data_IF_686997497719
#
_entry.id   IF_686997497719
#
_cell.length_a   1.000
_cell.length_b   1.000
_cell.length_c   1.000
_cell.angle_alpha   90.00
_cell.angle_beta   90.00
_cell.angle_gamma   90.00
#
_symmetry.space_group_name_H-M   'P 1'
#
loop_
_entity.id
_entity.type
_entity.pdbx_description
1 polymer ?
#
# COMPACT_ATOMS: atom_id res chain seq x y z
N UNK A 1 15.52 18.45 -32.22
CA UNK A 1 14.95 17.08 -31.97
C UNK A 1 14.99 17.01 -30.76
N UNK A 2 14.11 17.17 -30.16
CA UNK A 2 14.39 16.88 -28.53
C UNK A 2 14.31 15.36 -28.47
N UNK A 3 15.24 14.61 -27.50
CA UNK A 3 15.00 12.96 -27.49
C UNK A 3 14.03 12.91 -25.96
N UNK A 4 12.95 11.77 -26.46
CA UNK A 4 12.43 12.07 -25.23
C UNK A 4 13.04 11.55 -24.08
N UNK A 5 12.92 11.71 -22.84
CA UNK A 5 13.12 11.33 -21.90
C UNK A 5 13.10 10.21 -21.33
N UNK A 6 14.40 8.79 -21.42
CA UNK A 6 14.70 7.98 -21.49
C UNK A 6 13.62 7.62 -20.42
N UNK A 7 12.33 6.42 -20.34
CA UNK A 7 11.28 5.95 -19.48
C UNK A 7 12.57 5.33 -18.08
N UNK A 8 12.87 6.04 -16.86
CA UNK A 8 12.76 6.25 -15.97
C UNK A 8 12.31 5.39 -14.80
N UNK A 9 12.14 3.97 -15.21
CA UNK A 9 12.16 3.47 -14.04
C UNK A 9 12.88 2.83 -13.14
N UNK A 10 12.62 3.66 -11.92
CA UNK A 10 13.36 3.28 -10.93
C UNK A 10 12.57 2.65 -9.87
N UNK A 11 13.03 1.11 -9.71
CA UNK A 11 12.20 0.20 -9.20
C UNK A 11 13.62 -0.28 -8.20
N UNK A 12 13.17 -0.35 -6.50
CA UNK A 12 14.07 -0.09 -5.42
C UNK A 12 12.95 -1.44 -4.08
N UNK A 13 13.69 -2.62 -3.92
CA UNK A 13 12.71 -4.15 -2.91
C UNK A 13 13.98 -3.94 -2.31
N UNK A 14 13.29 -4.12 -0.95
CA UNK A 14 14.32 -4.44 0.48
C UNK A 14 13.77 -4.90 1.43
N UNK A 15 14.08 -5.99 1.91
CA UNK A 15 13.84 -6.41 3.61
C UNK A 15 14.74 -5.85 4.73
N UNK A 16 13.58 -5.43 5.48
CA UNK A 16 14.26 -4.72 6.81
C UNK A 16 14.50 -5.23 7.77
N UNK A 17 15.19 -5.11 8.60
CA UNK A 17 15.11 -6.12 9.65
C UNK A 17 14.01 -5.62 10.93
N UNK A 18 12.83 -5.16 10.65
CA UNK A 18 11.87 -5.07 11.05
C UNK A 18 10.62 -6.44 10.95
N UNK A 19 10.29 -7.06 12.28
CA UNK A 19 9.77 -7.87 12.41
C UNK A 19 8.16 -7.56 11.94
N UNK A 20 7.50 -8.46 11.39
CA UNK A 20 5.91 -8.42 10.78
C UNK A 20 6.15 -7.13 8.96
N UNK A 21 7.40 -7.35 8.98
CA UNK A 21 7.79 -6.51 7.75
C UNK A 21 8.28 -7.24 6.52
N UNK A 22 8.19 -7.91 5.47
CA UNK A 22 7.86 -8.84 4.38
C UNK A 22 9.37 -8.33 3.76
N UNK A 23 8.52 -7.17 3.15
CA UNK A 23 9.31 -6.55 1.75
C UNK A 23 8.66 -4.90 2.03
N UNK A 24 9.98 -4.13 1.58
CA UNK A 24 9.36 -3.06 1.45
C UNK A 24 10.22 -3.00 -0.07
N UNK A 25 8.73 -2.35 -1.26
CA UNK A 25 9.21 -1.69 -2.60
C UNK A 25 8.56 -0.44 -3.14
N UNK A 26 9.48 0.24 -3.74
CA UNK A 26 9.02 1.46 -4.03
C UNK A 26 9.62 1.27 -5.84
N UNK A 27 8.66 2.09 -6.68
CA UNK A 27 8.24 1.90 -7.92
C UNK A 27 8.09 3.52 -8.28
N UNK A 28 8.84 3.74 -9.19
CA UNK A 28 7.92 4.67 -10.41
C UNK A 28 7.80 4.34 -11.63
N UNK A 29 6.73 4.08 -12.60
CA UNK A 29 6.14 3.56 -13.57
C UNK A 29 5.25 4.60 -14.50
N UNK A 30 5.77 4.77 -15.58
CA UNK A 30 4.46 5.67 -16.58
C UNK A 30 3.81 4.75 -17.82
N UNK A 31 3.85 3.41 -17.38
CA UNK A 31 3.30 2.56 -18.72
C UNK A 31 3.06 1.27 -18.16
N UNK A 32 3.55 0.31 -17.42
CA UNK A 32 3.76 -0.48 -16.51
C UNK A 32 2.56 -0.92 -16.33
N UNK A 33 1.58 -1.91 -16.35
CA UNK A 33 0.19 -2.86 -15.61
C UNK A 33 0.67 -4.07 -15.51
N UNK A 34 0.38 -4.20 -13.89
CA UNK A 34 0.74 -5.21 -13.33
C UNK A 34 -0.50 -6.30 -13.56
N UNK A 35 -0.61 -7.46 -14.50
CA UNK A 35 -1.67 -8.42 -14.66
C UNK A 35 -2.36 -9.17 -12.93
N UNK A 36 -3.43 -9.26 -13.11
CA UNK A 36 -4.12 -10.10 -11.94
C UNK A 36 -3.24 -10.99 -11.01
N UNK A 37 -2.88 -10.74 -9.86
CA UNK A 37 -2.07 -11.41 -8.99
C UNK A 37 -2.18 -11.81 -7.45
N UNK A 38 -1.48 -12.30 -6.70
CA UNK A 38 -2.16 -12.81 -5.55
C UNK A 38 -0.68 -12.50 -4.63
N UNK A 39 -0.54 -12.29 -3.34
CA UNK A 39 0.17 -12.26 -2.52
C UNK A 39 -0.22 -12.94 -1.24
N UNK A 40 1.19 -13.51 -0.36
CA UNK A 40 0.60 -14.57 0.68
C UNK A 40 1.13 -12.95 2.08
N UNK A 41 1.27 -12.20 2.09
CA UNK A 41 1.09 -11.03 2.43
C UNK A 41 0.60 -9.98 2.72
N UNK A 42 -0.18 -8.74 3.32
CA UNK A 42 -0.90 -7.50 3.14
C UNK A 42 -0.40 -6.54 2.53
N UNK A 43 -0.81 -6.03 1.63
CA UNK A 43 -0.41 -4.93 0.82
C UNK A 43 -0.48 -3.83 1.08
N UNK A 44 -0.22 -2.88 1.86
CA UNK A 44 -0.37 -1.94 2.43
C UNK A 44 0.53 -0.67 1.41
N UNK A 45 -0.33 0.32 0.77
CA UNK A 45 -0.21 1.00 -0.54
C UNK A 45 0.06 2.45 -0.52
N UNK A 46 0.86 3.30 -0.60
CA UNK A 46 0.64 5.05 -0.93
C UNK A 46 0.95 5.36 -2.04
N UNK A 47 0.19 6.39 -2.58
CA UNK A 47 1.14 7.44 -4.00
C UNK A 47 1.48 8.23 -3.83
N UNK A 48 2.70 8.83 -3.51
CA UNK A 48 3.38 9.87 -3.93
C UNK A 48 3.24 10.40 -4.88
N UNK A 49 3.14 10.36 -6.89
CA UNK A 49 2.80 11.18 -7.31
C UNK A 49 1.91 10.32 -8.38
N UNK A 50 0.88 10.66 -9.09
CA UNK A 50 0.33 10.12 -9.91
C UNK A 50 -0.84 9.14 -9.48
N UNK A 51 -1.75 8.45 -10.04
CA UNK A 51 -2.64 7.72 -9.19
C UNK A 51 -2.72 6.54 -10.17
N UNK A 52 -2.86 5.45 -9.62
CA UNK A 52 -2.87 4.13 -9.37
C UNK A 52 -4.52 3.63 -9.88
N UNK A 53 -4.95 2.84 -11.02
CA UNK A 53 -6.18 2.24 -10.87
C UNK A 53 -5.76 0.96 -11.06
N UNK A 54 -6.93 -0.06 -10.19
CA UNK A 54 -6.67 -1.52 -9.71
C UNK A 54 -7.80 -2.21 -9.27
N UNK A 55 -8.23 -3.21 -9.94
CA UNK A 55 -9.04 -4.23 -9.79
C UNK A 55 -8.47 -5.11 -8.39
N UNK A 56 -9.77 -5.13 -7.52
CA UNK A 56 -9.52 -6.01 -6.26
C UNK A 56 -10.96 -7.04 -6.64
N UNK A 57 -10.69 -8.23 -6.24
CA UNK A 57 -11.77 -9.00 -6.76
C UNK A 57 -12.47 -8.44 -7.55
N UNK A 58 -12.07 -8.49 -8.57
CA UNK A 58 -12.69 -7.77 -10.01
C UNK A 58 -13.74 -7.03 -9.37
N UNK A 59 -13.86 -6.04 -9.10
CA UNK A 59 -14.07 -4.83 -8.61
C UNK A 59 -13.18 -3.56 -8.88
N UNK A 60 -13.60 -2.03 -9.67
CA UNK A 60 -12.68 -1.35 -10.11
C UNK A 60 -12.64 -0.61 -8.56
N UNK A 61 -11.32 -0.07 -8.60
CA UNK A 61 -10.67 0.96 -7.50
C UNK A 61 -9.97 1.50 -8.16
N UNK A 62 -9.57 2.78 -7.27
CA UNK A 62 -8.39 3.82 -7.79
C UNK A 62 -8.18 4.67 -6.46
N UNK A 63 -6.64 4.88 -6.65
CA UNK A 63 -6.14 5.82 -5.14
C UNK A 63 -5.80 6.76 -5.58
N UNK A 64 -6.49 7.86 -5.44
CA UNK A 64 -6.18 9.02 -5.99
C UNK A 64 -4.71 9.08 -5.02
N UNK A 65 -4.06 10.76 -4.79
CA UNK A 65 -3.45 10.86 -4.01
C UNK A 65 -4.22 11.29 -2.83
N UNK A 66 -3.87 11.17 -2.05
CA UNK A 66 -4.04 10.90 -0.63
C UNK A 66 -4.83 9.89 0.29
N UNK A 67 -4.94 8.41 -0.75
CA UNK A 67 -5.13 7.65 -0.17
C UNK A 67 -4.36 7.09 -0.06
N UNK A 68 -4.72 5.41 1.19
CA UNK A 68 -3.73 4.37 1.69
C UNK A 68 -4.90 3.27 1.58
N UNK A 69 -4.23 2.25 0.28
CA UNK A 69 -4.55 1.03 -0.13
C UNK A 69 -4.33 0.03 0.30
N UNK A 70 -5.03 -0.90 1.58
CA UNK A 70 -5.02 -2.07 1.75
C UNK A 70 -5.48 -3.14 1.67
N UNK A 71 -4.72 -4.15 0.97
CA UNK A 71 -4.74 -5.38 0.08
C UNK A 71 -4.74 -6.28 1.15
N UNK A 72 -5.68 -7.17 0.91
CA UNK A 72 -5.58 -8.19 1.87
C UNK A 72 -4.91 -9.57 0.95
N UNK A 73 -4.17 -10.47 1.90
CA UNK A 73 -3.40 -11.80 1.20
C UNK A 73 -4.39 -12.57 1.01
N UNK A 74 -3.53 -13.17 -0.57
CA UNK A 74 -4.70 -14.47 -1.15
C UNK A 74 -5.99 -14.01 -2.22
N UNK A 75 -6.01 -12.34 -2.00
CA UNK A 75 -7.42 -11.83 -2.89
C UNK A 75 -7.02 -11.26 -4.45
N UNK A 76 -7.05 -11.80 -5.24
CA UNK A 76 -6.25 -11.18 -7.11
C UNK A 76 -6.80 -9.57 -6.72
N UNK A 77 -5.54 -9.34 -7.26
CA UNK A 77 -5.66 -7.96 -7.15
C UNK A 77 -4.66 -7.37 -8.89
N UNK A 78 -5.27 -5.96 -9.68
CA UNK A 78 -4.01 -5.77 -10.81
C UNK A 78 -3.26 -3.86 -10.20
N UNK A 79 -2.77 -3.38 -11.02
CA UNK A 79 -2.88 -2.58 -11.17
C UNK A 79 -2.42 -1.52 -12.18
N UNK A 80 -2.60 -0.49 -12.79
CA UNK A 80 -2.25 0.64 -13.90
C UNK A 80 -1.94 1.50 -13.82
N UNK A 81 -1.37 2.10 -14.65
CA UNK A 81 -1.54 3.64 -14.04
C UNK A 81 -2.85 4.30 -14.74
N UNK A 82 -3.40 5.50 -14.12
CA UNK A 82 -5.12 6.07 -14.25
C UNK A 82 -4.45 6.99 -15.27
N UNK A 83 -3.12 7.98 -15.42
CA UNK A 83 -3.23 8.66 -16.69
C UNK A 83 -1.64 8.17 -17.24
N UNK A 84 -1.46 8.81 -18.28
CA UNK A 84 -0.19 8.63 -19.42
C UNK A 84 1.12 9.21 -18.45
N UNK A 85 1.27 10.36 -17.67
CA UNK A 85 2.14 10.51 -16.97
C UNK A 85 2.98 9.60 -15.42
N UNK A 86 1.94 8.34 -15.42
CA UNK A 86 2.23 7.04 -14.67
C UNK A 86 2.27 7.55 -13.21
N UNK A 87 2.77 6.97 -12.21
CA UNK A 87 2.53 6.79 -10.69
C UNK A 87 3.86 7.09 -9.85
N UNK A 88 4.16 7.44 -9.30
CA UNK A 88 5.08 7.13 -7.57
C UNK A 88 4.12 6.03 -6.79
N UNK A 89 4.81 4.83 -6.80
CA UNK A 89 4.28 4.09 -5.16
C UNK A 89 5.38 3.96 -4.35
N UNK A 90 4.63 3.79 -2.65
CA UNK A 90 5.61 3.06 -2.19
C UNK A 90 4.65 1.92 -1.51
N UNK A 91 5.54 0.62 -1.10
CA UNK A 91 4.07 -0.35 -0.55
C UNK A 91 5.12 -1.31 0.80
N UNK A 92 4.42 -1.42 1.46
CA UNK A 92 5.16 -2.31 2.34
C UNK A 92 4.06 -4.13 2.83
N UNK A 93 4.78 -4.94 2.36
CA UNK A 93 4.39 -6.24 2.55
C UNK A 93 4.60 -6.88 4.09
N UNK A 94 3.02 -6.71 4.65
CA UNK A 94 3.07 -7.12 6.20
C UNK A 94 2.64 -8.61 6.20
N UNK A 95 3.51 -8.89 7.45
CA UNK A 95 2.71 -10.36 7.59
C UNK A 95 1.52 -10.67 8.46
N UNK A 96 0.80 -11.55 8.67
CA UNK A 96 -0.27 -12.04 9.35
C UNK A 96 0.01 -11.90 10.81
N UNK A 97 0.88 -11.72 11.76
CA UNK A 97 1.70 -11.01 12.81
C UNK A 97 1.16 -9.96 13.07
N UNK A 98 1.35 -9.07 11.90
CA UNK A 98 0.56 -7.63 11.95
C UNK A 98 -0.56 -6.93 11.52
N UNK A 99 -1.35 -7.98 10.98
CA UNK A 99 -3.02 -8.07 10.75
C UNK A 99 -3.42 -9.07 10.39
N UNK A 100 -4.22 -9.99 10.82
CA UNK A 100 -4.88 -11.07 11.02
C UNK A 100 -6.05 -11.63 9.97
N UNK A 101 -6.09 -12.65 9.61
CA UNK A 101 -6.98 -12.89 8.36
C UNK A 101 -8.41 -12.76 8.53
N UNK A 102 -9.33 -12.75 9.80
CA UNK A 102 -10.14 -12.16 10.65
C UNK A 102 -10.85 -10.36 9.74
N UNK A 103 -9.87 -9.89 9.35
CA UNK A 103 -9.91 -8.60 8.53
C UNK A 103 -9.66 -8.41 6.93
N UNK A 104 -9.13 -9.68 6.80
CA UNK A 104 -9.76 -9.91 4.72
C UNK A 104 -10.43 -9.56 4.40
N UNK A 105 -11.92 -9.69 4.83
CA UNK A 105 -13.24 -9.66 4.20
C UNK A 105 -13.58 -7.70 4.24
N UNK A 106 -13.51 -7.34 5.58
CA UNK A 106 -13.86 -5.96 5.52
C UNK A 106 -12.59 -5.13 5.07
N UNK A 107 -11.12 -5.72 4.32
CA UNK A 107 -10.48 -4.67 3.58
C UNK A 107 -10.95 -5.62 2.25
N UNK A 108 -11.39 -6.14 1.86
CA UNK A 108 -11.98 -6.31 0.65
C UNK A 108 -13.59 -5.26 0.27
N UNK A 109 -14.24 -4.90 1.12
CA UNK A 109 -15.31 -4.16 1.25
C UNK A 109 -14.71 -2.84 1.29
N UNK A 110 -14.16 -2.42 1.81
CA UNK A 110 -13.18 -1.14 2.48
C UNK A 110 -11.75 -0.81 2.08
N UNK A 111 -11.30 -1.18 0.93
CA UNK A 111 -9.30 -1.20 0.74
C UNK A 111 -8.92 0.23 0.83
N UNK A 112 -10.20 1.57 0.31
CA UNK A 112 -9.39 2.03 0.00
C UNK A 112 -9.33 3.25 1.72
N UNK A 113 -8.81 3.79 2.22
CA UNK A 113 -8.74 4.42 3.33
C UNK A 113 -8.40 5.49 2.77
N UNK A 114 -9.13 6.23 3.31
CA UNK A 114 -9.27 8.37 3.41
C UNK A 114 -8.86 8.95 4.76
N UNK A 115 -7.88 8.72 4.89
CA UNK A 115 -6.87 9.28 6.28
C UNK A 115 -5.82 10.14 6.11
N UNK A 116 -5.54 11.20 6.07
CA UNK A 116 -4.47 12.08 6.19
C UNK A 116 -3.19 11.49 6.98
N UNK A 117 -3.90 10.86 8.14
CA UNK A 117 -2.86 11.09 9.57
C UNK A 117 -2.47 10.02 9.38
N UNK A 118 -3.31 8.74 8.65
CA UNK A 118 -2.80 7.22 7.97
C UNK A 118 -1.74 7.39 7.45
N UNK A 119 -2.17 8.03 6.06
CA UNK A 119 -1.39 8.86 5.29
C UNK A 119 0.40 9.18 5.31
N UNK A 120 0.29 9.93 6.04
CA UNK A 120 1.39 10.65 6.68
C UNK A 120 1.96 9.75 7.51
N UNK A 121 1.93 8.85 8.43
CA UNK A 121 2.45 7.99 9.61
C UNK A 121 3.23 7.05 8.39
N UNK A 122 2.63 6.25 7.30
CA UNK A 122 2.71 5.40 6.75
C UNK A 122 4.17 6.39 5.75
N UNK A 123 3.82 7.48 5.25
CA UNK A 123 4.99 7.93 4.35
C UNK A 123 6.35 8.10 5.31
N UNK A 124 6.14 8.27 6.57
CA UNK A 124 7.07 8.37 7.67
C UNK A 124 7.56 6.65 8.15
N UNK A 125 6.80 6.04 7.98
CA UNK A 125 7.34 4.52 8.25
C UNK A 125 8.40 4.52 7.32
N UNK A 126 8.33 4.65 6.08
CA UNK A 126 8.93 4.35 4.81
C UNK A 126 10.56 4.98 5.13
N UNK A 127 10.63 6.27 5.29
CA UNK A 127 11.61 7.06 6.17
C UNK A 127 12.30 6.11 7.15
N UNK A 128 12.09 5.98 7.90
CA UNK A 128 12.36 5.21 8.92
C UNK A 128 13.13 3.87 9.05
N UNK A 129 12.43 3.17 7.97
CA UNK A 129 12.85 1.54 7.19
C UNK A 129 14.06 2.42 6.51
N UNK A 130 14.45 3.16 5.34
CA UNK A 130 15.21 3.53 4.70
C UNK A 130 16.57 3.78 5.63
N UNK A 131 16.32 3.81 6.61
CA UNK A 131 17.58 4.01 7.52
C UNK A 131 18.18 3.14 8.39
N UNK A 132 19.43 2.82 8.44
CA UNK A 132 20.00 1.73 9.25
C UNK A 132 19.69 2.17 10.69
N UNK A 133 19.67 2.07 11.89
CA UNK A 133 19.43 2.57 12.91
C UNK A 133 18.33 2.59 13.81
N UNK A 134 17.14 3.14 12.75
CA UNK A 134 16.04 3.48 13.04
C UNK A 134 14.98 2.15 12.98
N UNK A 135 15.25 0.83 13.37
CA UNK A 135 14.68 -0.22 13.66
C UNK A 135 13.55 -0.04 14.25
N UNK A 136 13.98 0.28 15.24
CA UNK A 136 12.49 0.69 17.13
C UNK A 136 11.73 1.67 16.27
N UNK A 137 12.13 2.89 16.20
CA UNK A 137 11.20 3.98 15.38
C UNK A 137 10.51 2.84 14.57
N UNK A 138 10.78 2.25 13.61
CA UNK A 138 9.95 1.75 12.91
C UNK A 138 9.34 0.48 13.19
N UNK A 139 9.48 0.10 13.59
CA UNK A 139 8.68 -0.95 14.78
C UNK A 139 7.57 -0.38 15.69
N UNK A 140 7.73 1.12 16.36
CA UNK A 140 6.60 1.71 16.96
C UNK A 140 5.59 2.48 15.66
N UNK A 141 6.62 2.70 14.85
CA UNK A 141 5.38 3.49 13.91
C UNK A 141 4.65 2.47 13.42
N UNK A 142 5.16 1.14 13.19
CA UNK A 142 4.31 -0.16 12.90
C UNK A 142 3.50 -0.51 13.78
N UNK A 143 3.52 -0.59 15.13
CA UNK A 143 2.26 -0.58 15.74
C UNK A 143 1.29 0.23 16.25
N UNK A 144 1.53 1.91 15.74
CA UNK A 144 0.41 2.62 15.98
C UNK A 144 -0.31 2.46 14.76
N UNK A 145 0.46 2.56 13.21
CA UNK A 145 -0.46 1.90 11.97
C UNK A 145 -1.28 1.06 11.63
N UNK A 146 -0.91 -0.21 12.01
CA UNK A 146 -1.63 -1.47 12.54
C UNK A 146 -2.75 -1.00 13.44
N UNK A 147 -2.87 -0.67 14.58
CA UNK A 147 -4.01 -0.27 15.63
C UNK A 147 -5.10 0.60 14.73
N UNK A 148 -4.74 1.59 13.92
CA UNK A 148 -5.10 2.70 13.66
C UNK A 148 -6.05 2.02 11.79
N UNK A 149 -5.33 0.98 11.10
CA UNK A 149 -5.79 -0.01 10.06
C UNK A 149 -6.92 -1.03 10.99
N UNK A 150 -6.83 -1.38 11.92
CA UNK A 150 -7.72 -2.07 12.47
C UNK A 150 -8.94 -1.04 12.97
N UNK A 151 -9.10 -0.23 13.30
CA UNK A 151 -9.78 0.68 14.12
C UNK A 151 -10.68 1.07 12.37
N UNK A 152 -10.51 1.24 11.46
CA UNK A 152 -11.14 1.65 10.20
C UNK A 152 -11.47 0.21 9.87
N UNK A 153 -10.76 -0.96 10.30
CA UNK A 153 -11.72 -2.23 9.21
C UNK A 153 -12.64 -3.18 10.37
N UNK A 154 -12.91 -1.92 11.48
CA UNK A 154 -13.92 -2.39 13.05
C UNK A 154 -15.13 -2.66 11.79
N UNK A 155 -16.23 -3.60 11.91
CA UNK A 155 -17.59 -3.12 11.73
C UNK A 155 -18.09 -1.99 12.35
N UNK A 156 -18.89 -0.93 11.24
CA UNK A 156 -19.29 0.07 12.06
C UNK A 156 -20.36 -0.54 12.93
N UNK A 157 -20.82 0.17 14.15
CA UNK A 157 -22.24 0.03 14.64
C UNK A 157 -23.25 0.48 14.39
N UNK A 158 -23.77 0.15 13.01
CA UNK A 158 -24.92 0.54 12.14
C UNK A 158 -25.22 0.76 10.79
N UNK A 159 -25.76 0.19 10.45
CA UNK A 159 -27.16 0.39 10.37
C UNK A 159 -27.43 -1.29 9.64
N UNK A 160 -28.51 -1.54 10.11
CA UNK A 160 -29.91 -2.41 10.06
C UNK A 160 -30.54 -1.20 9.80
N UNK A 161 -30.94 -0.62 8.09
CA UNK A 161 -32.36 0.66 8.54
C UNK A 161 -33.10 0.11 7.18
#
# INVERSE_FOLDING_TARGET
>A
MGGRPKDQRNVSAWRPRVPGVVEVFHAHYTEYAYPMHVHDAWTLLIVDDGAVRYDLDRHEHGTPHDTVSLLPPHVPHNGSPATPDGFRKRVLYLDASRLGDELIGPAVDAPDLRDPVLRRRVGQLHAALALPGDELEAESRLTLIGDRLRDHLRPGTGAAG
#
